data_IF_926437455288
#
_entry.id   IF_926437455288
#
_cell.length_a   1.000
_cell.length_b   1.000
_cell.length_c   1.000
_cell.angle_alpha   90.00
_cell.angle_beta   90.00
_cell.angle_gamma   90.00
#
_symmetry.space_group_name_H-M   'P 1'
#
loop_
_entity.id
_entity.type
_entity.pdbx_description
1 polymer ?
#
# COMPACT_ATOMS: atom_id res chain seq x y z
N UNK A 1 -54.15 -22.57 14.22
CA UNK A 1 -53.37 -21.46 13.21
C UNK A 1 -52.98 -22.73 12.10
N UNK A 2 -53.08 -21.76 11.29
CA UNK A 2 -53.06 -23.31 9.95
C UNK A 2 -51.60 -23.59 9.66
N UNK A 3 -51.24 -24.58 9.61
CA UNK A 3 -49.91 -25.24 8.93
C UNK A 3 -49.43 -24.43 7.82
N UNK A 4 -49.99 -23.86 6.81
CA UNK A 4 -49.26 -22.95 6.27
C UNK A 4 -48.81 -21.66 6.60
N UNK A 5 -49.70 -21.08 7.39
CA UNK A 5 -48.92 -19.74 7.96
C UNK A 5 -48.07 -20.10 8.79
N UNK A 6 -47.68 -21.18 9.01
CA UNK A 6 -46.34 -21.80 10.16
C UNK A 6 -45.24 -21.41 9.20
N UNK A 7 -45.47 -22.46 8.05
CA UNK A 7 -44.60 -22.68 7.23
C UNK A 7 -44.26 -21.39 6.29
N UNK A 8 -45.25 -20.45 6.30
CA UNK A 8 -44.34 -19.16 5.53
C UNK A 8 -43.59 -18.26 7.14
N UNK A 9 -44.06 -18.29 8.12
CA UNK A 9 -43.19 -17.67 8.91
C UNK A 9 -41.57 -18.56 9.08
N UNK A 10 -41.82 -19.55 8.87
CA UNK A 10 -40.35 -20.65 9.24
C UNK A 10 -39.57 -20.25 7.92
N UNK A 11 -39.84 -19.87 6.64
CA UNK A 11 -39.34 -19.68 5.22
C UNK A 11 -38.72 -18.34 5.47
N UNK A 12 -39.88 -17.26 5.60
CA UNK A 12 -38.90 -15.69 6.17
C UNK A 12 -38.09 -15.69 7.39
N UNK A 13 -38.30 -16.41 7.93
CA UNK A 13 -37.14 -16.38 9.66
C UNK A 13 -35.69 -16.77 9.20
N UNK A 14 -35.89 -17.80 7.95
CA UNK A 14 -34.39 -18.80 7.71
C UNK A 14 -34.08 -17.72 6.24
N UNK A 15 -34.91 -16.87 5.38
CA UNK A 15 -34.29 -16.01 4.69
C UNK A 15 -33.48 -14.39 4.76
N UNK A 16 -33.87 -14.31 6.57
CA UNK A 16 -33.44 -13.37 7.67
C UNK A 16 -32.11 -13.69 8.52
N UNK A 17 -32.12 -15.08 8.43
CA UNK A 17 -30.77 -15.79 8.91
C UNK A 17 -29.57 -15.85 7.67
N UNK A 18 -30.35 -15.40 6.45
CA UNK A 18 -29.34 -16.23 5.63
C UNK A 18 -28.07 -14.24 4.54
N UNK A 19 -28.88 -13.12 5.64
CA UNK A 19 -27.80 -11.83 5.80
C UNK A 19 -26.87 -11.91 7.08
N UNK A 20 -26.20 -13.16 7.50
CA UNK A 20 -24.80 -12.80 7.73
C UNK A 20 -23.73 -11.87 6.74
N UNK A 21 -23.86 -11.00 6.86
CA UNK A 21 -23.12 -9.78 6.17
C UNK A 21 -21.69 -10.88 6.62
N UNK A 22 -21.58 -10.69 5.13
CA UNK A 22 -19.79 -10.51 5.05
C UNK A 22 -19.27 -9.35 5.43
N UNK A 23 -18.76 -9.57 6.97
CA UNK A 23 -18.53 -8.21 7.24
C UNK A 23 -17.25 -8.70 6.96
N UNK A 24 -16.24 -7.87 5.87
CA UNK A 24 -15.39 -8.05 5.37
C UNK A 24 -14.50 -7.37 6.74
N UNK A 25 -13.97 -7.80 7.50
CA UNK A 25 -13.02 -7.44 8.05
C UNK A 25 -12.41 -6.21 8.05
N UNK A 26 -12.30 -4.97 8.74
CA UNK A 26 -12.39 -3.79 7.62
C UNK A 26 -10.37 -4.02 7.23
N UNK A 27 -10.12 -3.96 6.45
CA UNK A 27 -9.10 -4.25 5.63
C UNK A 27 -8.17 -2.96 6.18
N UNK A 28 -6.92 -4.03 6.81
CA UNK A 28 -6.06 -2.33 6.72
C UNK A 28 -5.34 -1.67 6.27
N UNK A 29 -5.67 0.12 6.43
CA UNK A 29 -5.10 0.81 5.45
C UNK A 29 -3.54 0.93 4.95
N UNK A 30 -3.12 1.06 4.12
CA UNK A 30 -1.92 1.48 3.85
C UNK A 30 -1.31 2.22 4.52
N UNK A 31 -2.09 3.79 4.18
CA UNK A 31 -1.82 4.44 5.53
C UNK A 31 -1.03 4.36 6.94
N UNK A 32 -1.44 3.10 7.25
CA UNK A 32 -1.58 2.97 9.00
C UNK A 32 -0.41 2.00 8.82
N UNK A 33 -0.14 1.08 8.05
CA UNK A 33 1.32 0.35 7.87
C UNK A 33 2.38 1.73 7.40
N UNK A 34 2.26 2.25 5.94
CA UNK A 34 3.29 3.46 6.23
C UNK A 34 3.57 4.05 7.44
N UNK A 35 2.21 4.63 8.02
CA UNK A 35 2.83 5.53 9.67
C UNK A 35 3.48 4.92 10.24
N UNK A 36 2.93 3.39 10.83
CA UNK A 36 3.89 2.42 11.20
C UNK A 36 5.63 2.20 10.56
N UNK A 37 5.76 2.26 9.62
CA UNK A 37 7.06 2.48 9.05
C UNK A 37 8.21 3.91 8.94
N UNK A 38 7.40 5.21 9.17
CA UNK A 38 7.76 6.57 9.26
C UNK A 38 8.09 6.38 11.00
N UNK A 39 7.52 5.64 11.90
CA UNK A 39 7.30 6.54 13.51
C UNK A 39 8.29 5.04 13.89
N UNK A 40 8.98 4.09 12.81
CA UNK A 40 10.00 3.48 13.30
C UNK A 40 11.45 3.91 12.70
N UNK A 41 11.33 4.63 11.84
CA UNK A 41 12.94 5.55 11.44
C UNK A 41 13.11 6.26 12.28
N UNK A 42 14.27 6.16 13.24
CA UNK A 42 15.00 7.00 14.02
C UNK A 42 15.05 8.45 13.77
N UNK A 43 15.06 8.71 12.26
CA UNK A 43 15.16 9.98 11.51
C UNK A 43 14.89 9.66 10.02
N UNK A 44 14.14 10.71 9.34
CA UNK A 44 13.75 10.27 8.21
C UNK A 44 13.36 12.00 7.46
N UNK A 45 14.39 12.66 6.33
CA UNK A 45 14.04 13.35 5.98
C UNK A 45 12.92 13.86 5.30
N UNK A 46 12.75 15.22 5.53
CA UNK A 46 11.49 15.84 5.43
C UNK A 46 10.45 15.53 4.06
N UNK A 47 9.71 15.41 3.78
CA UNK A 47 8.68 15.08 2.71
C UNK A 47 7.28 14.86 2.86
N UNK A 48 6.62 14.09 1.63
CA UNK A 48 5.02 14.06 1.89
C UNK A 48 4.66 12.68 1.33
N UNK A 49 3.30 12.79 2.20
CA UNK A 49 2.70 11.83 1.85
C UNK A 49 1.50 11.53 0.68
N UNK A 50 0.82 10.64 -0.20
CA UNK A 50 0.44 10.51 -1.14
C UNK A 50 -0.78 9.52 -0.51
N UNK A 51 -1.63 9.89 -1.07
CA UNK A 51 -3.07 8.51 -0.50
C UNK A 51 -3.59 8.30 -1.57
N UNK A 52 -4.22 7.10 -1.98
CA UNK A 52 -5.60 6.75 -3.30
C UNK A 52 -6.37 7.57 -2.63
N UNK A 53 -6.90 7.95 -1.81
CA UNK A 53 -8.30 8.31 -1.00
C UNK A 53 -7.98 9.87 -1.01
N UNK A 54 -7.28 9.95 -1.05
CA UNK A 54 -6.84 11.97 -1.47
C UNK A 54 -7.65 12.08 -3.22
N UNK A 55 -8.29 13.44 -2.54
CA UNK A 55 -9.01 14.05 -4.03
C UNK A 55 -8.46 14.97 -5.00
N UNK A 56 -8.82 15.07 -6.13
CA UNK A 56 -7.92 16.15 -6.86
C UNK A 56 -7.83 17.90 -6.30
N UNK A 57 -6.60 18.30 -5.68
CA UNK A 57 -6.46 19.60 -5.03
C UNK A 57 -5.96 19.35 -3.65
N UNK A 58 -6.37 18.30 -3.17
CA UNK A 58 -5.34 18.30 -1.73
C UNK A 58 -3.85 17.52 -1.58
N UNK A 59 -3.73 17.81 -0.70
CA UNK A 59 -1.86 18.50 -0.69
C UNK A 59 -1.68 16.55 -1.07
N UNK A 60 -2.19 15.43 -0.34
CA UNK A 60 -1.65 14.12 -0.44
C UNK A 60 -2.12 13.35 -1.77
N UNK A 61 -2.66 14.11 -2.99
CA UNK A 61 -3.26 13.71 -4.15
C UNK A 61 -2.16 13.57 -4.68
N UNK A 62 -2.25 12.09 -5.10
CA UNK A 62 -0.87 11.67 -6.27
C UNK A 62 -1.24 11.78 -7.59
N UNK A 63 -0.91 13.06 -8.24
CA UNK A 63 -1.18 13.65 -10.00
C UNK A 63 -1.18 12.38 -10.68
N UNK A 64 -1.63 12.44 -11.80
CA UNK A 64 -0.86 11.56 -13.25
C UNK A 64 0.39 11.78 -13.35
N UNK A 65 0.78 12.73 -13.60
CA UNK A 65 2.18 13.18 -13.71
C UNK A 65 2.89 12.44 -12.99
N UNK A 66 2.76 12.96 -11.66
CA UNK A 66 3.77 12.31 -10.66
C UNK A 66 3.49 10.87 -10.49
N UNK A 67 2.40 10.47 -10.90
CA UNK A 67 2.20 9.01 -11.04
C UNK A 67 3.51 8.32 -11.84
N UNK A 68 3.22 8.58 -13.14
CA UNK A 68 3.54 8.22 -14.11
C UNK A 68 5.25 8.23 -14.45
N UNK A 69 5.85 9.81 -13.58
CA UNK A 69 7.39 10.00 -13.25
C UNK A 69 7.76 8.59 -12.58
N UNK A 70 7.01 8.27 -11.35
CA UNK A 70 7.26 7.46 -10.40
C UNK A 70 7.27 5.86 -10.82
N UNK A 71 6.07 5.32 -11.54
CA UNK A 71 5.56 4.19 -11.54
C UNK A 71 5.53 4.22 -13.17
N UNK A 72 5.68 5.12 -14.46
CA UNK A 72 5.23 4.91 -15.41
C UNK A 72 4.13 4.59 -16.01
N UNK A 73 3.85 4.08 -17.10
CA UNK A 73 2.42 3.53 -17.41
C UNK A 73 1.60 2.96 -16.60
N UNK A 74 2.07 2.49 -15.18
CA UNK A 74 1.17 1.80 -14.44
C UNK A 74 0.18 2.28 -13.43
N UNK A 75 -0.95 2.21 -13.86
CA UNK A 75 -2.33 2.38 -13.10
C UNK A 75 -2.77 2.04 -11.73
N UNK A 76 -2.72 3.17 -11.04
CA UNK A 76 -2.74 2.85 -9.61
C UNK A 76 -4.37 2.99 -9.12
N UNK A 77 -5.05 2.93 -10.04
CA UNK A 77 -6.67 2.90 -9.47
C UNK A 77 -7.22 1.16 -9.12
N UNK A 78 -8.23 2.04 -8.60
CA UNK A 78 -9.03 0.32 -8.31
C UNK A 78 -9.46 -0.40 -9.00
N UNK A 79 -9.99 0.10 -10.39
CA UNK A 79 -10.72 -0.58 -11.44
C UNK A 79 -8.91 -1.31 -11.75
N UNK A 80 -7.77 -1.13 -11.62
CA UNK A 80 -6.64 -1.96 -11.97
C UNK A 80 -6.30 -2.58 -11.57
N UNK A 81 -6.71 -2.97 -10.14
CA UNK A 81 -6.85 -4.20 -9.37
C UNK A 81 -5.62 -3.37 -8.18
N UNK A 82 -5.14 -2.16 -8.00
CA UNK A 82 -4.67 -1.38 -6.39
C UNK A 82 -5.84 -1.20 -5.78
N UNK A 83 -6.08 -2.20 -4.64
CA UNK A 83 -7.05 -1.29 -3.68
C UNK A 83 -6.80 -0.35 -2.96
N UNK A 84 -5.28 -0.25 -2.45
CA UNK A 84 -5.29 0.98 -1.76
C UNK A 84 -3.84 1.15 -2.16
N UNK A 85 -3.41 2.36 -1.18
CA UNK A 85 -1.83 3.08 -1.69
C UNK A 85 -1.69 3.99 -0.56
N UNK A 86 -0.13 3.85 0.09
CA UNK A 86 0.06 5.50 0.73
C UNK A 86 1.80 5.53 0.36
N UNK A 87 2.15 6.54 0.15
CA UNK A 87 3.36 6.83 -0.40
C UNK A 87 4.00 7.76 0.49
N UNK A 88 5.61 7.59 0.91
CA UNK A 88 5.89 8.98 1.46
C UNK A 88 7.88 8.94 0.25
N UNK A 89 7.33 10.48 0.19
CA UNK A 89 9.10 10.66 -0.62
C UNK A 89 9.34 11.63 0.12
N UNK A 90 11.08 11.59 -0.38
CA UNK A 90 11.27 12.61 0.45
C UNK A 90 11.60 13.82 -0.36
N UNK A 91 11.21 15.05 0.17
CA UNK A 91 11.26 16.35 -0.59
C UNK A 91 12.93 17.12 -0.71
N UNK A 92 13.62 16.37 -0.21
CA UNK A 92 14.97 17.19 -0.35
C UNK A 92 16.27 16.31 -0.94
N UNK A 93 17.33 16.43 -0.82
CA UNK A 93 18.25 15.76 -1.76
C UNK A 93 18.32 14.27 -0.95
N UNK A 94 18.20 13.87 0.34
CA UNK A 94 17.95 12.52 0.57
C UNK A 94 17.25 11.83 -0.05
N UNK A 95 17.87 10.62 -0.81
CA UNK A 95 16.76 9.20 -1.29
C UNK A 95 16.21 8.41 -0.30
N UNK A 96 14.78 9.26 0.35
CA UNK A 96 13.87 7.84 1.27
C UNK A 96 12.71 8.14 0.48
N UNK A 97 12.56 7.50 0.01
CA UNK A 97 10.75 6.32 -0.26
C UNK A 97 10.78 5.29 0.56
N UNK A 98 8.94 5.47 0.80
CA UNK A 98 8.82 4.67 1.41
C UNK A 98 7.32 4.47 0.37
N UNK A 99 7.19 3.17 0.03
CA UNK A 99 5.57 2.54 -0.60
C UNK A 99 5.14 1.56 0.02
N UNK A 100 3.74 1.55 0.32
CA UNK A 100 2.73 0.33 1.19
C UNK A 100 1.26 0.29 -0.31
N UNK A 101 1.24 -0.82 -1.20
CA UNK A 101 0.20 -0.77 -1.82
C UNK A 101 -0.42 -2.28 -1.97
N UNK A 102 -1.88 -2.05 -1.45
CA UNK A 102 -2.68 -3.29 -1.27
C UNK A 102 -3.31 -3.16 -2.71
N UNK A 103 -2.79 -5.28 -3.39
CA UNK A 103 -3.07 -5.28 -4.13
C UNK A 103 -4.54 -6.22 -4.34
N UNK A 104 -5.30 -6.44 -5.40
CA UNK A 104 -6.83 -7.52 -5.23
C UNK A 104 -6.32 -8.59 -5.72
N UNK A 105 -5.01 -8.88 -6.30
CA UNK A 105 -4.52 -9.99 -6.94
C UNK A 105 -2.89 -10.10 -6.78
N UNK A 106 -2.44 -11.73 -6.89
CA UNK A 106 -1.40 -11.34 -7.06
C UNK A 106 -0.35 -11.36 -7.95
N UNK A 107 -1.11 -11.42 -9.25
CA UNK A 107 -0.98 -10.41 -10.48
C UNK A 107 -0.58 -9.18 -10.18
N UNK A 108 -1.14 -8.15 -9.98
CA UNK A 108 -1.13 -7.05 -9.81
C UNK A 108 -0.05 -6.70 -8.67
N UNK A 109 0.25 -7.62 -7.83
CA UNK A 109 1.17 -7.32 -6.83
C UNK A 109 2.61 -7.73 -7.34
N UNK A 110 3.00 -8.36 -8.28
CA UNK A 110 3.74 -8.46 -9.00
C UNK A 110 4.23 -7.27 -10.15
N UNK A 111 3.27 -6.77 -10.77
CA UNK A 111 3.16 -5.68 -11.99
C UNK A 111 3.80 -4.46 -11.17
N UNK A 112 3.36 -4.01 -9.75
CA UNK A 112 3.45 -3.00 -8.47
C UNK A 112 5.13 -3.18 -8.39
N UNK A 113 5.47 -4.56 -7.81
CA UNK A 113 6.79 -4.78 -7.31
C UNK A 113 7.87 -4.54 -8.53
N UNK A 114 7.78 -5.00 -9.58
CA UNK A 114 8.39 -4.45 -10.72
C UNK A 114 8.42 -3.32 -11.07
N UNK A 115 7.19 -2.43 -11.18
CA UNK A 115 7.88 -1.30 -10.78
C UNK A 115 8.53 0.02 -9.76
N UNK A 116 7.96 -0.71 -8.75
CA UNK A 116 8.88 -0.59 -7.62
C UNK A 116 10.56 -0.74 -7.93
N UNK A 117 10.57 -1.90 -8.64
CA UNK A 117 11.87 -2.10 -9.11
C UNK A 117 12.84 -1.31 -10.26
N UNK A 118 12.20 -0.90 -11.07
CA UNK A 118 12.26 0.29 -11.96
C UNK A 118 12.30 1.61 -11.15
N UNK A 119 11.42 1.90 -10.23
CA UNK A 119 11.79 3.21 -9.21
C UNK A 119 13.70 3.29 -9.07
N UNK A 120 13.75 2.14 -8.08
CA UNK A 120 15.06 2.23 -7.37
C UNK A 120 16.35 2.40 -8.30
N UNK A 121 15.97 1.02 -9.45
CA UNK A 121 16.85 1.34 -10.68
C UNK A 121 17.28 2.74 -11.13
N UNK A 122 16.18 3.66 -11.66
CA UNK A 122 15.90 5.25 -11.75
C UNK A 122 16.75 5.96 -10.65
N UNK A 123 16.45 5.59 -9.47
CA UNK A 123 17.16 6.29 -8.45
C UNK A 123 18.77 6.03 -7.99
N UNK A 124 19.10 4.57 -8.69
CA UNK A 124 20.10 4.44 -8.28
C UNK A 124 21.33 5.23 -9.24
N UNK A 125 20.44 5.31 -10.75
CA UNK A 125 21.37 5.56 -11.67
C UNK A 125 21.35 7.54 -11.59
N UNK A 126 20.23 8.16 -11.08
CA UNK A 126 20.37 9.28 -11.01
C UNK A 126 21.72 9.74 -9.53
N UNK A 127 21.58 9.10 -8.43
CA UNK A 127 22.78 8.97 -7.37
C UNK A 127 23.72 8.54 -7.67
N UNK A 128 24.11 7.94 -8.82
CA UNK A 128 25.72 7.17 -9.16
C UNK A 128 26.99 8.21 -8.57
N UNK A 129 27.89 7.60 -8.20
CA UNK A 129 29.08 8.19 -8.20
C UNK A 129 28.61 9.55 -6.44
N UNK A 130 27.27 9.61 -6.05
CA UNK A 130 27.31 10.26 -4.89
C UNK A 130 26.99 9.57 -3.50
N UNK A 131 26.90 10.39 -2.42
CA UNK A 131 27.18 9.69 -0.58
C UNK A 131 25.90 9.01 -0.75
N UNK A 132 24.97 9.09 -1.08
CA UNK A 132 23.60 8.85 -0.84
C UNK A 132 23.79 7.06 -1.51
N UNK A 133 24.14 6.76 -2.31
CA UNK A 133 24.21 5.61 -3.42
C UNK A 133 24.34 3.95 -2.96
N UNK A 134 24.96 4.49 -1.16
CA UNK A 134 24.65 3.06 -0.36
C UNK A 134 23.40 3.47 0.27
N UNK A 135 22.80 4.37 0.53
CA UNK A 135 20.95 4.31 0.57
C UNK A 135 20.27 3.18 -0.24
N UNK A 136 20.43 3.75 -1.49
CA UNK A 136 19.87 2.82 -2.91
C UNK A 136 20.71 1.91 -3.03
N UNK A 137 21.80 1.00 -2.50
CA UNK A 137 21.87 -0.08 -1.86
C UNK A 137 21.09 -1.14 -1.64
N UNK A 138 20.88 -0.10 -0.18
CA UNK A 138 19.84 -0.59 1.17
C UNK A 138 18.38 -0.96 0.38
N UNK A 139 17.85 -0.28 -0.45
CA UNK A 139 16.49 -0.14 -1.05
C UNK A 139 15.68 -1.58 -0.95
N UNK A 140 14.75 -1.97 -0.85
CA UNK A 140 14.18 -3.67 -0.51
C UNK A 140 12.88 -3.42 -1.00
N UNK A 141 12.19 -4.38 -1.31
CA UNK A 141 11.19 -4.29 -2.03
C UNK A 141 10.72 -6.12 -1.63
N UNK A 142 8.93 -6.31 -0.94
CA UNK A 142 8.63 -7.05 -0.56
C UNK A 142 7.06 -7.47 -0.68
N UNK A 143 6.66 -8.57 -1.60
CA UNK A 143 5.07 -9.22 -2.00
C UNK A 143 5.21 -9.84 -0.35
N UNK A 144 4.32 -9.43 0.56
CA UNK A 144 3.24 -10.13 1.82
C UNK A 144 2.12 -9.82 1.56
N UNK A 145 1.62 -11.45 1.18
CA UNK A 145 0.20 -11.29 1.16
C UNK A 145 -0.22 -10.71 0.09
N UNK A 146 -1.23 -9.63 -0.02
CA UNK A 146 -1.62 -9.17 -1.12
C UNK A 146 -1.38 -7.35 -0.94
N UNK A 147 -0.09 -7.31 0.00
CA UNK A 147 0.70 -5.99 -0.20
C UNK A 147 2.05 -5.80 -0.64
N UNK A 148 1.90 -4.92 -1.55
CA UNK A 148 3.95 -4.74 -1.99
C UNK A 148 4.57 -3.49 -1.88
N UNK A 149 5.51 -3.46 -0.38
CA UNK A 149 6.07 -3.36 0.25
C UNK A 149 7.56 -2.32 0.10
N UNK A 150 7.60 -1.37 -0.20
CA UNK A 150 9.11 -0.96 -0.82
C UNK A 150 9.54 0.28 0.30
N UNK A 151 10.87 0.06 0.58
CA UNK A 151 11.62 0.79 1.05
C UNK A 151 12.69 1.45 1.02
N UNK A 152 13.24 2.48 0.53
CA UNK A 152 14.57 2.93 0.24
C UNK A 152 14.89 3.79 1.11
N UNK A 153 15.80 3.49 1.86
CA UNK A 153 16.39 4.16 3.25
C UNK A 153 17.42 3.16 4.05
N UNK A 154 18.59 3.47 4.62
CA UNK A 154 19.69 2.98 5.08
C UNK A 154 19.02 1.36 6.02
N UNK A 155 18.09 1.89 6.68
CA UNK A 155 16.92 0.84 7.35
C UNK A 155 16.27 0.09 6.47
N UNK A 156 16.17 0.10 5.42
CA UNK A 156 14.85 -0.94 4.80
C UNK A 156 14.63 -1.95 5.21
N UNK A 157 15.34 -2.91 5.79
CA UNK A 157 15.12 -4.40 5.88
C UNK A 157 14.38 -4.12 7.19
N UNK A 158 14.51 -3.06 8.27
CA UNK A 158 13.76 -3.35 9.88
C UNK A 158 12.38 -2.29 9.00
N UNK A 159 12.70 -1.18 8.51
CA UNK A 159 11.07 -0.80 7.93
C UNK A 159 9.75 -1.71 7.47
N UNK A 160 10.81 -2.46 6.42
CA UNK A 160 9.42 -3.89 6.04
C UNK A 160 9.26 -4.58 7.10
N UNK A 161 10.25 -5.09 7.99
CA UNK A 161 9.49 -5.87 9.27
C UNK A 161 8.91 -5.47 10.15
N UNK A 162 8.77 -4.04 9.96
CA UNK A 162 7.95 -3.56 10.81
C UNK A 162 6.55 -3.45 10.34
N UNK A 163 6.22 -2.87 8.65
CA UNK A 163 5.52 -3.19 8.19
C UNK A 163 4.69 -4.27 7.95
N UNK A 164 5.25 -5.40 8.26
CA UNK A 164 5.08 -6.77 7.63
C UNK A 164 4.46 -7.36 9.08
N UNK A 165 4.73 -6.82 10.45
CA UNK A 165 4.76 -6.95 11.91
C UNK A 165 3.13 -6.28 12.31
N UNK A 166 2.66 -5.47 11.57
CA UNK A 166 1.72 -4.31 11.76
C UNK A 166 0.60 -5.36 10.57
N UNK A 167 1.00 -5.58 9.35
CA UNK A 167 -0.08 -6.66 8.95
C UNK A 167 -0.65 -7.81 9.59
N UNK A 168 0.77 -8.52 10.25
CA UNK A 168 0.62 -9.60 10.55
C UNK A 168 -0.66 -9.52 12.08
N UNK A 169 -0.32 -8.15 12.89
CA UNK A 169 -0.75 -8.09 13.70
C UNK A 169 -2.47 -8.19 14.04
N UNK A 170 -3.02 -7.40 12.79
CA UNK A 170 -4.18 -7.00 12.12
C UNK A 170 -5.11 -7.94 11.46
N UNK A 171 -5.06 -9.32 11.86
CA UNK A 171 -5.57 -10.58 11.21
C UNK A 171 -6.00 -11.09 12.70
#
# INVERSE_FOLDING_TARGET
MNAAKAICILLILSMLLSVTACTSSPSLPCDGVLSAMLSFADEHPAGKTYRLSAEAGEDDYLSGTLQEMLYGELSLTPNDGVADFALYLSQTTVPFELAVFRCTTGRKATEIAKACEARIRTLRHYFRGQEEEEILASGRILIYENFVLMAVSIDADILIAEAKRVIKKKR
#
